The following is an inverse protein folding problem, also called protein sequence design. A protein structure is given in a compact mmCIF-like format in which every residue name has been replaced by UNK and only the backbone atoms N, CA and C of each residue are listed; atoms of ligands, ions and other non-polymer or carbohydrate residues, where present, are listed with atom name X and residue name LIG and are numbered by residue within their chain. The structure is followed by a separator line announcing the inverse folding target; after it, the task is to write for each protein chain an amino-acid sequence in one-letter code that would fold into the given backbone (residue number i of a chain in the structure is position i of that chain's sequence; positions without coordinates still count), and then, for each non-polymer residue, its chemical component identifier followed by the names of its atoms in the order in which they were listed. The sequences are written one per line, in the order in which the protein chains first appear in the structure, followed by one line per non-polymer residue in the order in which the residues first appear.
data_IF_981248667984
#
_entry.id   IF_981248667984
#
_cell.length_a   1.000
_cell.length_b   1.000
_cell.length_c   1.000
_cell.angle_alpha   90.00
_cell.angle_beta   90.00
_cell.angle_gamma   90.00
#
_symmetry.space_group_name_H-M   'P 1'
#
loop_
_entity.id
_entity.type
_entity.pdbx_description
1 polymer ?
#
# COMPACT_ATOMS: atom_id res chain seq x y z
N UNK A 1 -6.87 -12.00 16.57
CA UNK A 1 -6.97 -11.01 15.90
C UNK A 1 -5.57 -10.84 14.48
N UNK A 2 -4.58 -11.54 14.96
CA UNK A 2 -3.37 -12.07 14.14
C UNK A 2 -2.56 -13.16 13.45
N UNK A 3 -3.67 -14.31 13.68
CA UNK A 3 -2.66 -15.24 13.48
C UNK A 3 -2.57 -16.04 11.92
N UNK A 4 -3.22 -15.06 11.45
CA UNK A 4 -2.84 -15.36 9.86
C UNK A 4 -2.05 -14.04 9.12
N UNK A 5 -1.16 -13.21 10.02
CA UNK A 5 -0.55 -12.18 9.47
C UNK A 5 0.69 -13.41 8.66
N UNK A 6 1.94 -12.56 7.89
CA UNK A 6 2.81 -12.94 7.11
C UNK A 6 4.05 -12.66 8.60
N UNK A 7 4.21 -14.14 9.24
CA UNK A 7 4.69 -14.00 10.61
C UNK A 7 6.66 -14.21 9.65
N UNK A 8 7.08 -13.79 8.61
CA UNK A 8 8.27 -13.91 8.17
C UNK A 8 8.57 -12.51 7.00
N UNK A 9 9.75 -11.95 7.78
CA UNK A 9 10.19 -10.30 6.98
C UNK A 9 11.18 -11.17 6.32
N UNK A 10 11.28 -10.88 4.94
CA UNK A 10 12.67 -11.22 4.15
C UNK A 10 13.43 -10.17 4.16
N UNK A 11 14.94 -10.46 3.91
CA UNK A 11 15.87 -9.90 4.52
C UNK A 11 16.84 -10.06 3.75
N UNK A 12 17.75 -9.63 2.14
CA UNK A 12 18.18 -10.38 1.44
C UNK A 12 19.79 -9.12 2.03
N UNK A 13 21.20 -10.14 1.99
CA UNK A 13 22.29 -9.02 2.18
C UNK A 13 22.39 -8.46 1.00
N UNK A 14 23.03 -7.74 1.58
CA UNK A 14 23.34 -6.49 0.04
C UNK A 14 24.55 -7.11 -0.54
N UNK A 15 25.21 -7.71 -0.25
CA UNK A 15 26.79 -8.18 -0.36
C UNK A 15 26.84 -9.76 -1.18
N UNK A 16 25.63 -10.20 -0.65
CA UNK A 16 25.38 -11.31 -1.60
C UNK A 16 24.27 -11.31 -2.92
N UNK A 17 24.08 -10.37 -3.07
CA UNK A 17 23.38 -9.82 -4.23
C UNK A 17 24.25 -9.50 -5.68
N UNK A 18 23.93 -9.51 -6.66
CA UNK A 18 24.29 -9.35 -8.05
C UNK A 18 24.24 -7.88 -8.27
N UNK A 19 25.62 -7.35 -8.98
CA UNK A 19 25.23 -5.79 -9.07
C UNK A 19 23.97 -5.48 -9.62
N UNK A 20 23.92 -6.42 -11.07
CA UNK A 20 22.30 -5.89 -11.79
C UNK A 20 20.89 -6.05 -11.02
N UNK A 21 21.00 -7.31 -9.93
CA UNK A 21 19.57 -7.31 -9.21
C UNK A 21 20.08 -5.85 -8.46
N UNK A 22 21.33 -5.41 -7.73
CA UNK A 22 20.96 -4.17 -7.03
C UNK A 22 20.84 -2.66 -8.02
N UNK A 23 21.27 -2.72 -9.33
CA UNK A 23 21.08 -2.22 -10.11
C UNK A 23 19.38 -1.58 -10.93
N UNK A 24 18.19 -3.14 -10.30
CA UNK A 24 16.59 -2.86 -10.65
C UNK A 24 16.46 -2.53 -9.53
N UNK A 25 16.57 -3.19 -8.05
CA UNK A 25 15.99 -2.72 -6.87
C UNK A 25 16.03 -1.05 -6.88
N UNK A 26 17.51 -0.31 -7.28
CA UNK A 26 18.02 1.09 -7.21
C UNK A 26 16.58 1.62 -8.07
N UNK A 27 15.97 1.43 -9.68
CA UNK A 27 15.13 1.43 -10.33
C UNK A 27 13.76 1.49 -9.60
N UNK A 28 13.53 0.50 -9.02
CA UNK A 28 12.25 0.22 -8.19
C UNK A 28 12.45 1.57 -7.36
N UNK A 29 13.32 1.79 -6.35
CA UNK A 29 13.31 2.63 -5.04
C UNK A 29 13.10 3.97 -5.55
N UNK A 30 13.62 4.13 -6.81
CA UNK A 30 13.79 5.87 -7.53
C UNK A 30 12.37 6.03 -7.83
N UNK A 31 11.87 4.85 -9.05
CA UNK A 31 10.59 4.86 -9.31
C UNK A 31 9.43 5.27 -7.57
N UNK A 32 9.72 4.81 -6.75
CA UNK A 32 8.85 4.75 -5.73
C UNK A 32 9.22 6.16 -5.38
N UNK A 33 10.00 6.87 -4.71
CA UNK A 33 10.58 8.35 -4.28
C UNK A 33 9.79 9.24 -5.49
N UNK A 34 9.66 8.95 -6.97
CA UNK A 34 8.90 9.61 -7.71
C UNK A 34 7.70 9.67 -7.61
N UNK A 35 7.20 8.73 -6.99
CA UNK A 35 5.71 8.40 -7.42
C UNK A 35 5.07 8.59 -5.66
N UNK A 36 5.72 8.83 -4.70
CA UNK A 36 5.12 9.20 -3.54
C UNK A 36 4.23 9.38 -3.19
N UNK A 37 3.57 10.65 -3.58
CA UNK A 37 2.39 11.12 -4.09
C UNK A 37 1.11 10.21 -4.30
N UNK A 38 1.56 10.15 -5.23
CA UNK A 38 0.62 9.11 -5.80
C UNK A 38 0.48 7.56 -5.22
N UNK A 39 1.12 7.38 -4.45
CA UNK A 39 1.30 5.90 -4.11
C UNK A 39 0.35 6.68 -2.37
N UNK A 40 0.85 7.30 -1.56
CA UNK A 40 0.33 7.70 -0.76
C UNK A 40 -1.48 8.30 -1.07
N UNK A 41 -1.70 9.10 -2.66
CA UNK A 41 -3.08 9.27 -2.45
C UNK A 41 -3.78 7.74 -2.51
N UNK A 42 -3.02 6.93 -2.98
CA UNK A 42 -3.97 5.49 -3.54
C UNK A 42 -4.00 4.44 -2.44
N UNK A 43 -3.04 4.84 -1.38
CA UNK A 43 -3.65 4.39 0.32
C UNK A 43 -4.12 4.83 0.73
N UNK A 44 -4.72 6.41 0.98
CA UNK A 44 -5.09 7.11 2.10
C UNK A 44 -6.36 7.55 1.33
N UNK A 45 -7.57 7.63 1.96
CA UNK A 45 -9.29 7.56 1.19
C UNK A 45 -9.16 9.51 1.85
N UNK A 46 -9.03 9.83 0.77
CA UNK A 46 -9.58 11.28 0.62
C UNK A 46 -11.04 11.44 -0.26
N UNK A 47 -11.96 11.08 -0.35
CA UNK A 47 -12.75 11.11 -1.62
C UNK A 47 -12.97 12.79 -1.23
N UNK A 48 -12.90 12.51 -3.14
CA UNK A 48 -13.32 14.30 -3.11
C UNK A 48 -14.76 14.09 -4.05
N UNK A 49 -15.41 14.82 -3.58
CA UNK A 49 -16.96 14.97 -4.54
C UNK A 49 -16.29 15.92 -5.52
N UNK A 50 -16.56 14.99 -6.71
CA UNK A 50 -16.30 15.77 -8.21
C UNK A 50 -16.92 16.65 -8.69
N UNK A 51 -18.54 16.51 -8.26
CA UNK A 51 -19.42 17.39 -8.87
C UNK A 51 -19.80 19.03 -8.03
N UNK A 52 -18.76 18.80 -6.66
CA UNK A 52 -18.86 19.85 -5.92
C UNK A 52 -18.88 21.28 -6.25
N UNK A 53 -17.35 21.24 -7.11
CA UNK A 53 -17.24 22.60 -8.12
C UNK A 53 -15.77 21.93 -8.68
N UNK A 54 -15.56 22.73 -9.70
CA UNK A 54 -14.39 23.10 -10.74
C UNK A 54 -12.94 22.42 -10.43
N UNK A 55 -12.98 23.02 -9.11
CA UNK A 55 -11.42 22.59 -8.44
C UNK A 55 -11.47 20.95 -7.67
N UNK A 56 -12.64 20.50 -7.48
CA UNK A 56 -12.45 18.94 -7.04
C UNK A 56 -12.86 18.34 -7.89
N UNK A 57 -13.06 18.42 -9.30
CA UNK A 57 -13.07 17.70 -10.57
C UNK A 57 -11.63 18.21 -11.23
N UNK A 58 -10.87 18.98 -10.98
CA UNK A 58 -9.26 19.20 -11.14
C UNK A 58 -8.58 18.28 -10.48
N UNK A 59 -8.69 18.44 -9.32
CA UNK A 59 -7.68 17.77 -8.52
C UNK A 59 -7.94 16.24 -8.98
N UNK A 60 -9.20 15.56 -9.09
CA UNK A 60 -9.33 13.67 -8.58
C UNK A 60 -8.72 14.35 -10.47
N UNK A 61 -9.16 14.81 -11.53
CA UNK A 61 -8.38 14.45 -12.75
C UNK A 61 -6.54 14.03 -12.45
N UNK A 62 -6.03 15.52 -11.69
CA UNK A 62 -5.05 14.91 -12.02
C UNK A 62 -4.29 13.82 -10.73
N UNK A 63 -5.04 13.14 -9.98
CA UNK A 63 -5.23 12.56 -8.95
C UNK A 63 -4.74 10.86 -10.36
N UNK A 64 -6.16 11.26 -10.86
CA UNK A 64 -6.11 9.83 -11.60
C UNK A 64 -4.86 9.94 -12.66
N UNK A 65 -4.58 10.90 -13.66
CA UNK A 65 -3.24 11.38 -14.05
C UNK A 65 -1.91 10.38 -13.27
N UNK A 66 -1.93 11.38 -12.33
CA UNK A 66 -0.77 11.15 -11.07
C UNK A 66 -0.82 8.80 -11.28
N UNK A 67 -1.92 8.52 -10.41
CA UNK A 67 -2.06 6.97 -10.57
C UNK A 67 -2.22 6.01 -11.73
N UNK A 68 -2.32 6.33 -12.97
CA UNK A 68 -1.86 5.57 -13.51
C UNK A 68 -0.65 5.98 -14.31
N UNK A 69 -0.35 7.02 -13.74
CA UNK A 69 1.99 6.93 -14.16
C UNK A 69 2.31 5.98 -13.12
N UNK A 70 2.23 6.10 -12.18
CA UNK A 70 2.15 5.19 -10.73
C UNK A 70 2.14 3.94 -11.17
N UNK A 71 0.83 3.16 -11.55
CA UNK A 71 0.86 2.01 -11.99
C UNK A 71 1.40 1.42 -13.28
N UNK A 72 1.55 1.99 -14.36
CA UNK A 72 2.33 1.62 -15.72
C UNK A 72 3.97 1.56 -14.92
N UNK A 73 4.17 2.46 -14.20
CA UNK A 73 5.55 2.36 -14.39
C UNK A 73 5.99 1.68 -13.12
N UNK A 74 5.38 1.19 -12.05
CA UNK A 74 5.89 0.18 -10.80
C UNK A 74 5.54 -1.55 -11.89
N UNK A 75 4.48 -1.76 -12.52
CA UNK A 75 3.97 -2.96 -13.64
C UNK A 75 5.32 -3.04 -14.40
N UNK A 76 5.63 -2.21 -15.29
CA UNK A 76 7.03 -2.39 -16.12
C UNK A 76 7.78 -2.60 -15.38
N UNK A 77 8.38 -1.93 -14.03
CA UNK A 77 9.76 -2.20 -13.37
C UNK A 77 9.52 -3.28 -12.79
N UNK A 78 8.73 -4.21 -12.39
CA UNK A 78 8.80 -5.31 -11.78
C UNK A 78 8.48 -6.41 -12.76
N UNK A 79 8.06 -6.53 -13.79
CA UNK A 79 7.87 -7.21 -15.31
C UNK A 79 9.61 -6.93 -15.28
N UNK A 80 10.30 -5.72 -15.55
CA UNK A 80 11.88 -6.12 -16.23
C UNK A 80 12.58 -6.78 -14.54
N UNK A 81 12.52 -6.32 -13.98
CA UNK A 81 13.06 -7.11 -12.50
C UNK A 81 12.96 -8.35 -12.67
N UNK A 82 11.64 -9.01 -12.79
CA UNK A 82 11.49 -10.43 -12.81
C UNK A 82 12.07 -11.12 -14.27
N UNK A 83 12.26 -10.63 -15.02
CA UNK A 83 12.96 -11.22 -16.74
C UNK A 83 14.63 -11.08 -16.23
N UNK A 84 15.04 -10.65 -15.17
CA UNK A 84 16.60 -10.74 -14.59
C UNK A 84 15.94 -12.23 -13.90
N UNK A 85 16.84 -13.19 -14.48
CA UNK A 85 16.72 -14.36 -13.81
C UNK A 85 17.06 -15.01 -12.72
N UNK A 86 18.73 -13.66 -12.70
CA UNK A 86 19.02 -13.80 -10.75
C UNK A 86 18.37 -12.87 -9.72
N UNK A 87 17.24 -12.13 -10.55
CA UNK A 87 16.47 -11.58 -9.51
C UNK A 87 15.63 -12.37 -8.34
N UNK A 88 16.11 -12.47 -7.14
CA UNK A 88 14.85 -13.28 -5.82
C UNK A 88 13.91 -12.46 -6.04
N UNK A 89 12.38 -13.33 -6.25
CA UNK A 89 11.52 -13.02 -6.23
C UNK A 89 11.08 -12.47 -5.01
N UNK A 90 11.62 -12.99 -4.06
CA UNK A 90 11.49 -12.41 -2.46
C UNK A 90 11.88 -11.43 -2.01
N UNK A 91 12.96 -10.33 -2.56
CA UNK A 91 13.34 -8.99 -2.96
C UNK A 91 11.65 -8.10 -3.15
N UNK A 92 10.70 -8.61 -3.60
CA UNK A 92 9.48 -7.93 -3.92
C UNK A 92 8.91 -7.94 -2.11
N UNK A 93 9.04 -8.61 -1.73
CA UNK A 93 8.48 -8.95 -0.03
C UNK A 93 9.10 -8.58 0.90
N UNK A 94 10.35 -7.06 0.62
CA UNK A 94 10.72 -6.88 1.92
C UNK A 94 10.45 -5.82 2.20
N UNK A 95 10.35 -5.23 3.16
CA UNK A 95 9.78 -3.70 3.76
C UNK A 95 9.65 -2.67 2.98
N UNK A 96 11.37 -2.73 2.75
CA UNK A 96 11.63 -1.57 1.89
C UNK A 96 10.91 -1.12 0.26
N UNK A 97 9.84 -2.45 -0.29
CA UNK A 97 9.71 -2.25 -1.40
C UNK A 97 8.15 -2.18 -1.21
N UNK A 98 7.78 -0.97 -2.06
CA UNK A 98 6.12 -1.03 -1.78
C UNK A 98 5.80 -1.89 -2.59
N UNK A 99 4.79 -2.55 -2.71
CA UNK A 99 3.45 -3.44 -3.00
C UNK A 99 2.25 -2.27 -3.53
N UNK A 100 2.30 -1.85 -5.09
CA UNK A 100 1.17 -0.95 -5.18
C UNK A 100 0.31 -1.84 -5.24
N UNK A 101 -1.39 -1.51 -4.44
CA UNK A 101 -2.31 -2.07 -4.38
C UNK A 101 -3.49 -1.95 -5.01
N UNK A 102 -4.22 -2.74 -5.78
CA UNK A 102 -4.95 -2.74 -7.09
C UNK A 102 -6.10 -1.92 -6.83
N UNK A 103 -6.83 -1.88 -5.66
CA UNK A 103 -7.89 -1.21 -5.17
C UNK A 103 -7.52 -0.27 -4.41
N UNK A 104 -7.65 1.55 -4.22
CA UNK A 104 -7.89 2.00 -2.81
C UNK A 104 -8.60 1.75 -2.18
N UNK A 105 -7.63 1.22 -0.49
CA UNK A 105 -8.05 0.93 0.51
C UNK A 105 -9.89 1.73 0.55
N UNK A 106 -10.72 0.78 0.54
CA UNK A 106 -11.90 1.91 0.66
C UNK A 106 -12.25 1.84 2.13
N UNK A 107 -11.79 1.70 3.34
CA UNK A 107 -12.24 1.51 4.88
C UNK A 107 -11.75 3.11 5.18
N UNK A 108 -13.41 3.69 5.43
CA UNK A 108 -13.05 4.59 6.00
C UNK A 108 -14.37 4.39 7.39
N UNK A 109 -13.74 4.36 8.76
CA UNK A 109 -14.45 3.67 9.85
C UNK A 109 -15.87 4.13 9.49
N UNK A 110 -16.83 3.44 9.99
CA UNK A 110 -18.59 4.02 9.99
C UNK A 110 -18.43 4.79 11.06
N UNK A 111 -18.81 6.33 10.75
CA UNK A 111 -18.94 7.37 11.83
C UNK A 111 -19.82 6.49 12.86
N UNK A 112 -20.17 6.47 14.44
CA UNK A 112 -20.57 6.51 15.28
C UNK A 112 -22.16 6.52 15.22
N UNK A 113 -22.34 7.82 14.73
CA UNK A 113 -23.27 8.78 14.68
C UNK A 113 -24.20 8.32 13.03
N UNK A 114 -23.67 7.13 12.14
CA UNK A 114 -24.73 6.99 11.16
C UNK A 114 -25.85 6.18 11.10
N UNK A 115 -25.92 6.16 12.30
CA UNK A 115 -26.96 5.44 12.74
C UNK A 115 -28.19 6.57 12.99
N UNK A 116 -27.41 7.73 13.68
CA UNK A 116 -28.04 8.98 14.47
C UNK A 116 -28.68 9.36 12.64
N UNK A 117 -27.55 9.88 11.79
CA UNK A 117 -28.00 9.90 10.86
C UNK A 117 -29.28 9.69 9.46
N UNK A 118 -29.77 8.48 9.89
CA UNK A 118 -31.01 7.82 9.27
C UNK A 118 -29.99 6.16 8.14
N UNK A 119 -28.85 6.28 9.00
CA UNK A 119 -28.15 4.98 7.96
C UNK A 119 -27.91 3.99 8.71
N UNK A 120 -27.70 2.61 8.29
CA UNK A 120 -27.65 1.39 9.12
C UNK A 120 -27.09 1.52 10.31
N UNK A 121 -27.02 0.34 10.95
CA UNK A 121 -26.55 0.55 12.48
C UNK A 121 -24.96 0.09 12.66
N UNK A 122 -24.33 1.27 12.90
CA UNK A 122 -23.00 1.53 13.10
C UNK A 122 -21.95 -0.18 13.75
N UNK A 123 -21.38 -0.90 12.99
CA UNK A 123 -20.37 -2.11 13.54
C UNK A 123 -19.89 -1.52 14.16
N UNK A 124 -19.19 -2.62 15.19
CA UNK A 124 -18.67 -2.60 16.43
C UNK A 124 -16.99 -2.00 15.85
N UNK A 125 -15.74 -1.14 16.12
CA UNK A 125 -14.58 -1.24 15.76
C UNK A 125 -14.14 -2.43 15.27
N UNK A 126 -14.31 -3.32 16.60
CA UNK A 126 -13.56 -4.86 16.34
C UNK A 126 -14.46 -5.55 14.56
N UNK A 127 -16.01 -5.54 14.74
CA UNK A 127 -16.41 -6.10 13.96
C UNK A 127 -15.56 -5.38 11.97
N UNK A 128 -15.37 -3.92 12.04
CA UNK A 128 -15.13 -3.27 11.35
C UNK A 128 -13.80 -3.35 10.80
N UNK A 129 -12.83 -3.66 12.50
CA UNK A 129 -11.13 -4.39 12.18
C UNK A 129 -11.00 -5.62 11.36
N UNK A 130 -12.29 -6.40 11.71
CA UNK A 130 -12.12 -8.17 11.40
C UNK A 130 -12.45 -7.61 10.30
N UNK A 131 -13.20 -7.26 9.29
CA UNK A 131 -13.59 -7.56 7.99
C UNK A 131 -12.60 -6.93 7.41
N UNK A 132 -12.28 -5.83 7.70
CA UNK A 132 -10.46 -4.74 7.20
C UNK A 132 -9.46 -6.18 6.80
N UNK A 133 -9.35 -6.97 7.75
CA UNK A 133 -8.32 -7.59 8.39
C UNK A 133 -8.65 -8.78 7.35
N UNK A 134 -9.92 -9.30 7.18
CA UNK A 134 -9.87 -10.47 5.95
C UNK A 134 -9.80 -9.63 4.93
N UNK A 135 -9.87 -8.62 4.20
CA UNK A 135 -10.07 -8.34 3.13
C UNK A 135 -9.05 -7.82 2.19
N UNK A 136 -7.75 -7.07 3.78
CA UNK A 136 -6.76 -6.39 3.14
C UNK A 136 -5.69 -6.73 5.16
N UNK A 137 -5.21 -8.46 4.76
CA UNK A 137 -4.36 -9.09 5.66
C UNK A 137 -3.28 -8.14 5.70
N UNK A 138 -2.37 -7.73 4.59
CA UNK A 138 -1.68 -7.50 4.40
C UNK A 138 -0.88 -6.03 4.84
N UNK A 139 -1.72 -4.84 5.28
CA UNK A 139 -1.53 -3.24 5.40
C UNK A 139 -0.89 -2.29 6.23
N UNK A 140 -0.96 -3.45 7.21
CA UNK A 140 0.44 -2.92 8.54
C UNK A 140 1.67 -2.99 8.29
N UNK A 141 2.08 -2.42 7.24
CA UNK A 141 3.17 -1.67 6.72
C UNK A 141 3.56 -0.62 7.79
N UNK A 142 3.66 -0.67 9.42
CA UNK A 142 4.35 0.06 10.39
C UNK A 142 4.07 -0.14 12.04
N UNK A 143 4.44 -0.03 12.95
CA UNK A 143 4.41 0.15 14.20
C UNK A 143 3.37 -0.67 15.31
N UNK A 144 4.21 -1.27 16.10
CA UNK A 144 4.79 -1.68 17.23
C UNK A 144 5.94 -2.65 17.66
N UNK A 145 7.07 -1.97 18.59
CA UNK A 145 7.59 -2.72 19.50
C UNK A 145 6.93 -3.00 19.85
N UNK A 146 6.53 -4.48 20.79
CA UNK A 146 6.02 -4.71 21.74
C UNK A 146 7.49 -4.60 23.00
N UNK A 147 7.17 -3.79 24.40
CA UNK A 147 8.13 -3.65 24.92
C UNK A 147 7.96 -5.31 26.03
N UNK A 148 8.40 -6.19 25.71
CA UNK A 148 9.21 -6.87 26.75
C UNK A 148 10.33 -7.96 25.75
N UNK A 149 11.85 -6.98 26.48
CA UNK A 149 13.09 -7.39 26.07
C UNK A 149 13.27 -8.85 26.44
N UNK A 150 13.80 -9.99 25.74
CA UNK A 150 14.62 -11.24 26.22
C UNK A 150 15.03 -11.71 24.95
N UNK A 151 16.45 -11.62 25.19
CA UNK A 151 17.45 -12.00 23.74
C UNK A 151 17.27 -12.85 22.82
#
# INVERSE_FOLDING_TARGET
MFNNRFSEFYFHKRDELEPMVLADVEEIVRSMKKHAQAFWERTHWVTMDVEADAKSAELHKYRAIRRAALIRQHNALIRKALANKDFPESLLSEPGIWTVPDKACPWIWQDPRVAELGGPKCLSLETQLGDLHAIEPARMQEGYLDANGAL
#
